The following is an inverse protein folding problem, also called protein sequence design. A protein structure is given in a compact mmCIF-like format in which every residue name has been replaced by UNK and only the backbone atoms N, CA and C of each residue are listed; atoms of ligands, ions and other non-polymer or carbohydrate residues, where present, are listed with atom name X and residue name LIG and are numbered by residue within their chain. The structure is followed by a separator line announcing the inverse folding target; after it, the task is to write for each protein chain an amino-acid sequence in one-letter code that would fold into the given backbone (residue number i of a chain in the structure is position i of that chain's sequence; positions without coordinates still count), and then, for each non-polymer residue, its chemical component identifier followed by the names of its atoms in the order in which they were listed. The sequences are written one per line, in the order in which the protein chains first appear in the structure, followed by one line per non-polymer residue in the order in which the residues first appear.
data_IF_257459531465
#
_entry.id   IF_257459531465
#
_cell.length_a   1.000
_cell.length_b   1.000
_cell.length_c   1.000
_cell.angle_alpha   90.00
_cell.angle_beta   90.00
_cell.angle_gamma   90.00
#
_symmetry.space_group_name_H-M   'P 1'
#
loop_
_entity.id
_entity.type
_entity.pdbx_description
1 polymer ?
#
# COMPACT_ATOMS: atom_id res chain seq x y z
N UNK A 1 5.66 -0.81 -24.88
CA UNK A 1 5.42 -0.38 -23.59
C UNK A 1 5.67 -1.35 -22.32
N UNK A 2 6.04 -0.83 -21.30
CA UNK A 2 6.13 -1.75 -20.40
C UNK A 2 5.16 -1.73 -19.38
N UNK A 3 4.83 -2.62 -18.74
CA UNK A 3 3.47 -3.10 -17.97
C UNK A 3 3.80 -3.56 -16.98
N UNK A 4 4.96 -4.39 -16.37
CA UNK A 4 5.36 -4.47 -15.26
C UNK A 4 6.51 -4.40 -15.21
N UNK A 5 7.16 -5.05 -13.94
CA UNK A 5 8.64 -4.48 -13.21
C UNK A 5 9.38 -6.50 -13.72
N UNK A 6 10.43 -6.21 -14.23
CA UNK A 6 10.98 -7.27 -14.14
C UNK A 6 11.44 -8.01 -13.07
N UNK A 7 11.45 -9.39 -13.04
CA UNK A 7 12.21 -10.33 -11.74
C UNK A 7 12.55 -9.64 -11.21
N UNK A 8 14.13 -9.11 -11.28
CA UNK A 8 14.79 -8.44 -10.68
C UNK A 8 14.71 -7.37 -9.97
N UNK A 9 14.00 -6.78 -10.27
CA UNK A 9 13.29 -5.41 -9.81
C UNK A 9 12.09 -5.67 -8.95
N UNK A 10 11.80 -6.79 -9.09
CA UNK A 10 10.70 -7.15 -7.86
C UNK A 10 11.62 -7.56 -6.98
N UNK A 11 12.40 -8.15 -6.98
CA UNK A 11 12.88 -8.75 -6.30
C UNK A 11 14.20 -8.23 -5.23
N UNK A 12 14.66 -7.31 -5.25
CA UNK A 12 15.08 -5.97 -4.77
C UNK A 12 14.14 -5.01 -4.60
N UNK A 13 13.25 -4.99 -4.95
CA UNK A 13 11.98 -3.94 -4.14
C UNK A 13 11.23 -4.78 -2.89
N UNK A 14 11.31 -6.24 -3.17
CA UNK A 14 10.83 -7.11 -1.92
C UNK A 14 12.02 -7.08 -1.03
N UNK A 15 13.24 -7.16 -1.10
CA UNK A 15 14.42 -7.02 -0.02
C UNK A 15 14.03 -5.68 0.36
N UNK A 16 14.03 -4.83 -0.38
CA UNK A 16 13.97 -3.17 0.76
C UNK A 16 12.32 -3.13 1.26
N UNK A 17 11.52 -3.87 0.96
CA UNK A 17 9.74 -3.67 1.95
C UNK A 17 10.34 -4.57 2.68
N UNK A 18 11.36 -5.68 3.12
CA UNK A 18 10.96 -6.35 3.99
C UNK A 18 12.18 -5.92 5.17
N UNK A 19 12.86 -5.11 5.09
CA UNK A 19 13.52 -4.07 5.76
C UNK A 19 13.21 -2.91 6.33
N UNK A 20 11.88 -2.28 6.29
CA UNK A 20 11.30 -1.76 6.25
C UNK A 20 10.18 -2.04 7.53
N UNK A 21 10.51 -0.83 8.42
CA UNK A 21 9.63 -0.79 9.32
C UNK A 21 8.42 -0.06 9.62
N UNK A 22 8.16 0.63 8.89
CA UNK A 22 6.71 1.02 8.49
C UNK A 22 6.29 1.34 7.15
N UNK A 23 5.73 0.57 6.55
CA UNK A 23 5.15 0.42 4.79
C UNK A 23 4.00 1.27 4.61
N UNK A 24 3.87 2.75 3.65
CA UNK A 24 2.45 2.54 2.96
C UNK A 24 2.54 2.32 1.69
N UNK A 25 1.66 1.42 1.70
CA UNK A 25 1.60 1.16 -0.16
C UNK A 25 0.71 1.81 -0.35
N UNK A 26 0.84 2.28 -1.77
CA UNK A 26 -0.21 2.99 -2.52
C UNK A 26 -0.08 2.94 -3.88
N UNK A 27 -0.83 1.70 -4.34
CA UNK A 27 -0.52 1.42 -5.77
C UNK A 27 0.20 -0.27 -6.13
N UNK A 28 -0.25 -0.99 -6.99
CA UNK A 28 0.06 -2.13 -7.66
C UNK A 28 1.58 -1.22 -8.95
N UNK A 29 2.33 -2.47 -9.07
CA UNK A 29 3.14 -2.00 -9.78
C UNK A 29 3.36 -2.87 -11.00
N UNK A 30 2.55 -1.97 -11.93
CA UNK A 30 2.41 -2.96 -13.19
C UNK A 30 0.63 -3.24 -13.60
N UNK A 31 0.19 -3.67 -14.18
CA UNK A 31 -1.08 -3.54 -14.78
C UNK A 31 -1.47 -5.40 -14.55
N UNK A 32 -1.28 -5.39 -12.94
CA UNK A 32 -2.06 -6.55 -12.16
C UNK A 32 -3.28 -7.15 -12.54
N UNK A 33 -3.82 -6.48 -13.17
CA UNK A 33 -5.26 -7.08 -13.56
C UNK A 33 -5.05 -8.27 -14.79
N UNK A 34 -4.17 -8.24 -15.32
CA UNK A 34 -4.02 -9.13 -16.43
C UNK A 34 -2.42 -10.19 -15.62
N UNK A 35 -2.79 -11.18 -15.48
CA UNK A 35 -1.87 -12.49 -14.57
C UNK A 35 -0.26 -12.41 -15.64
N UNK A 36 0.16 -12.10 -17.01
CA UNK A 36 0.97 -11.82 -17.25
C UNK A 36 2.06 -10.91 -17.19
N UNK A 37 1.22 -9.50 -16.60
CA UNK A 37 1.82 -8.48 -15.78
C UNK A 37 1.48 -8.25 -14.62
N UNK A 38 0.98 -9.49 -13.95
CA UNK A 38 0.23 -9.05 -12.20
C UNK A 38 2.04 -9.87 -11.26
N UNK A 39 3.13 -10.01 -11.59
CA UNK A 39 4.19 -10.94 -10.97
C UNK A 39 4.82 -9.65 -10.13
N UNK A 40 4.86 -8.66 -11.14
CA UNK A 40 5.75 -7.67 -9.86
C UNK A 40 4.44 -6.89 -8.68
N UNK A 41 3.50 -6.72 -8.55
CA UNK A 41 2.44 -6.48 -7.73
C UNK A 41 2.21 -7.63 -6.85
N UNK A 42 2.44 -9.05 -7.50
CA UNK A 42 2.02 -9.96 -6.49
C UNK A 42 3.42 -10.21 -5.77
N UNK A 43 4.67 -10.26 -5.93
CA UNK A 43 6.09 -10.03 -5.61
C UNK A 43 5.79 -9.10 -4.24
N UNK A 44 5.64 -7.68 -4.69
CA UNK A 44 5.45 -6.47 -3.40
C UNK A 44 4.51 -6.93 -2.71
N UNK A 45 3.33 -7.49 -3.11
CA UNK A 45 2.28 -7.73 -1.88
C UNK A 45 2.67 -8.88 -1.54
N UNK A 46 3.35 -9.99 -1.37
CA UNK A 46 3.72 -10.96 -0.70
C UNK A 46 5.04 -10.14 0.29
N UNK A 47 5.45 -9.48 0.25
CA UNK A 47 6.71 -8.75 0.77
C UNK A 47 6.38 -7.86 1.55
N UNK A 48 5.23 -7.39 1.53
CA UNK A 48 4.69 -6.46 2.67
C UNK A 48 3.93 -7.77 3.61
N UNK A 49 3.41 -8.29 3.08
CA UNK A 49 2.51 -9.35 4.24
C UNK A 49 3.65 -9.81 5.04
N UNK A 50 4.83 -10.34 4.62
CA UNK A 50 5.69 -10.80 5.23
C UNK A 50 6.59 -10.16 6.67
N UNK A 51 6.83 -8.93 5.73
CA UNK A 51 7.40 -7.79 6.93
C UNK A 51 6.64 -7.27 7.53
N UNK A 52 5.11 -7.49 7.83
CA UNK A 52 3.79 -7.15 8.34
C UNK A 52 3.83 -8.00 9.48
N UNK A 53 4.40 -9.57 9.26
CA UNK A 53 4.21 -10.76 10.04
C UNK A 53 5.55 -10.62 11.35
N UNK A 54 6.86 -9.84 10.49
CA UNK A 54 7.81 -9.80 11.56
C UNK A 54 7.86 -8.72 12.39
N UNK A 55 7.09 -8.10 12.14
CA UNK A 55 6.60 -6.62 13.07
C UNK A 55 6.56 -5.46 12.21
N UNK A 56 6.76 -5.04 11.22
CA UNK A 56 6.73 -3.98 10.00
C UNK A 56 5.01 -2.76 10.41
N UNK A 57 4.82 -2.21 10.22
CA UNK A 57 3.54 -1.31 10.71
C UNK A 57 3.50 -1.28 9.00
N UNK A 58 2.25 -2.22 8.13
CA UNK A 58 1.92 -1.62 7.18
C UNK A 58 0.66 -1.03 6.69
N UNK A 59 0.32 -0.07 6.23
CA UNK A 59 -1.04 0.85 5.68
C UNK A 59 -0.61 0.54 4.69
N UNK A 60 -2.36 0.15 3.85
CA UNK A 60 -2.46 -0.11 2.59
C UNK A 60 -4.05 0.82 2.05
N UNK A 61 -3.48 1.98 1.30
CA UNK A 61 -4.71 2.59 0.47
C UNK A 61 -4.58 2.96 -0.93
N UNK A 62 -6.05 3.30 -1.32
CA UNK A 62 -6.38 3.50 -3.04
C UNK A 62 -7.41 1.87 -3.34
N UNK A 63 -8.03 2.43 -4.11
CA UNK A 63 -8.81 0.94 -4.63
C UNK A 63 -8.10 0.18 -5.25
N UNK A 64 -7.25 0.88 -5.85
CA UNK A 64 -6.21 -0.54 -6.73
C UNK A 64 -5.73 -1.47 -6.01
N UNK A 65 -4.78 -0.94 -5.27
CA UNK A 65 -4.23 -1.28 -3.93
C UNK A 65 -5.26 -2.79 -3.05
N UNK A 66 -6.54 -1.95 -2.71
CA UNK A 66 -7.33 -2.63 -2.24
C UNK A 66 -8.43 -3.86 -3.07
N UNK A 67 -8.07 -3.52 -4.57
CA UNK A 67 -8.45 -4.49 -5.56
C UNK A 67 -7.12 -5.55 -5.47
N UNK A 68 -5.61 -5.19 -5.11
CA UNK A 68 -4.74 -6.28 -5.37
C UNK A 68 -4.24 -7.01 -4.12
N UNK A 69 -5.01 -6.34 -2.76
CA UNK A 69 -5.02 -7.32 -1.55
C UNK A 69 -6.34 -8.13 -1.70
N UNK A 70 -7.37 -7.97 -2.42
CA UNK A 70 -8.17 -9.07 -2.55
C UNK A 70 -7.92 -10.24 -2.93
N UNK A 71 -7.61 -9.56 -4.69
CA UNK A 71 -6.59 -10.83 -4.89
C UNK A 71 -5.52 -11.58 -4.74
N UNK A 72 -4.62 -11.52 -4.34
CA UNK A 72 -3.62 -12.02 -3.36
C UNK A 72 -4.07 -12.63 -1.90
N UNK A 73 -5.16 -12.45 -1.32
CA UNK A 73 -5.55 -12.55 -0.44
C UNK A 73 -4.64 -12.34 1.24
N UNK A 74 -4.48 -11.03 1.14
CA UNK A 74 -3.22 -10.48 2.20
C UNK A 74 -4.27 -9.40 2.91
N UNK A 75 -5.12 -9.50 3.10
CA UNK A 75 -6.57 -8.49 3.88
C UNK A 75 -5.67 -8.36 5.08
N UNK A 76 -6.24 -10.10 5.98
CA UNK A 76 -5.61 -10.29 6.97
C UNK A 76 -4.12 -10.10 7.37
N UNK A 77 -3.14 -10.02 6.79
CA UNK A 77 -1.76 -10.05 6.18
C UNK A 77 -1.00 -8.45 6.35
N UNK A 78 -1.82 -7.14 6.59
CA UNK A 78 -1.66 -5.84 6.52
C UNK A 78 -2.05 -5.34 7.69
N UNK A 79 -1.64 -4.57 8.11
CA UNK A 79 -2.07 -3.82 10.11
C UNK A 79 -2.78 -3.12 9.73
N UNK A 80 -2.94 -2.51 8.74
CA UNK A 80 -4.44 -1.27 8.66
C UNK A 80 -4.35 -1.27 7.03
N UNK A 81 -6.13 -0.87 6.48
CA UNK A 81 -5.97 -0.59 5.33
C UNK A 81 -7.31 0.19 5.47
N UNK A 82 -7.00 1.49 4.64
CA UNK A 82 -7.75 2.82 4.35
C UNK A 82 -8.78 2.91 3.36
N UNK A 83 -9.77 2.92 3.64
CA UNK A 83 -10.82 3.39 2.79
C UNK A 83 -10.70 4.79 2.46
N UNK A 84 -10.04 5.87 3.32
CA UNK A 84 -10.05 7.14 2.56
C UNK A 84 -9.31 7.59 0.94
N UNK A 85 -9.06 6.57 0.33
CA UNK A 85 -8.66 6.79 -0.88
C UNK A 85 -7.27 8.19 -1.24
N UNK A 86 -7.83 8.93 -1.81
CA UNK A 86 -6.90 9.86 -2.17
C UNK A 86 -7.10 10.88 -0.82
N UNK A 87 -7.98 11.10 -0.09
CA UNK A 87 -8.24 11.77 1.25
C UNK A 87 -6.86 11.42 2.18
N UNK A 88 -6.46 10.27 2.29
CA UNK A 88 -5.56 9.40 2.93
C UNK A 88 -3.84 9.64 2.56
N UNK A 89 -3.83 10.10 1.62
CA UNK A 89 -2.52 10.53 1.03
C UNK A 89 -2.14 12.01 0.75
N UNK A 90 -3.66 12.89 0.50
CA UNK A 90 -3.53 14.29 1.14
C UNK A 90 -3.03 14.45 2.02
N UNK A 91 -4.04 13.79 3.33
CA UNK A 91 -3.38 13.60 4.77
C UNK A 91 -1.82 13.00 5.46
N UNK A 92 -1.13 12.49 4.06
CA UNK A 92 -0.04 12.04 3.99
C UNK A 92 1.07 12.80 3.73
N UNK A 93 0.86 13.72 2.32
CA UNK A 93 0.93 14.79 2.10
C UNK A 93 1.52 15.68 2.90
N UNK A 94 0.51 15.86 3.95
CA UNK A 94 1.01 17.21 4.74
C UNK A 94 -0.45 18.41 4.90
N UNK A 95 -1.46 17.88 3.92
CA UNK A 95 -2.19 18.65 3.74
C UNK A 95 -3.59 18.89 4.99
N UNK A 96 -3.59 20.02 4.83
CA UNK A 96 -4.96 20.29 6.18
C UNK A 96 -6.43 19.47 5.21
N UNK A 97 -7.17 18.46 5.86
CA UNK A 97 -8.65 18.16 5.42
C UNK A 97 -9.38 19.01 6.06
N UNK A 98 -10.13 19.90 5.32
CA UNK A 98 -11.33 20.78 5.81
C UNK A 98 -11.86 20.08 6.90
N UNK A 99 -12.35 18.63 6.92
CA UNK A 99 -13.20 17.79 7.79
C UNK A 99 -12.35 17.65 9.27
N UNK A 100 -10.86 17.19 9.08
CA UNK A 100 -10.01 17.43 10.21
C UNK A 100 -9.91 18.60 11.22
N UNK A 101 -9.58 19.23 10.38
CA UNK A 101 -9.61 21.19 10.66
C UNK A 101 -10.23 20.74 11.70
N UNK A 102 -11.82 20.87 11.25
CA UNK A 102 -12.69 21.51 11.81
C UNK A 102 -13.17 20.95 13.15
N UNK A 103 -12.51 19.52 13.05
CA UNK A 103 -12.75 18.69 14.13
C UNK A 103 -11.77 19.05 15.54
N UNK A 104 -10.37 20.16 14.79
CA UNK A 104 -9.50 19.86 15.84
C UNK A 104 -9.95 21.18 16.30
N UNK A 105 -10.30 22.39 15.68
CA UNK A 105 -11.02 23.59 15.83
C UNK A 105 -11.95 23.17 17.50
N UNK A 106 -12.81 21.99 17.41
CA UNK A 106 -13.73 21.93 18.37
C UNK A 106 -13.23 20.85 19.98
N UNK A 107 -12.30 20.51 19.36
CA UNK A 107 -11.59 19.64 20.35
C UNK A 107 -10.80 20.54 20.84
N UNK A 108 -10.24 21.62 20.67
CA UNK A 108 -9.50 22.71 21.24
C UNK A 108 -10.07 23.82 21.74
N UNK A 109 -10.90 24.00 21.71
CA UNK A 109 -11.46 24.64 22.03
C UNK A 109 -12.85 24.57 23.63
#
# INVERSE_FOLDING_TARGET
MILDVGPQTALELARVINSAGTIIWNGPIGVFEFDAFANGTHQMALAIAEATARGAFSIAGGGDTLAAIAKYNIGERVSYISTGGGAFLEFLEGKTLPAIEVLQQRAGG
#
